data_IF_261184090153
#
_entry.id   IF_261184090153
#
_cell.length_a   1.000
_cell.length_b   1.000
_cell.length_c   1.000
_cell.angle_alpha   90.00
_cell.angle_beta   90.00
_cell.angle_gamma   90.00
#
_symmetry.space_group_name_H-M   'P 1'
#
loop_
_entity.id
_entity.type
_entity.pdbx_description
1 polymer ?
#
# COMPACT_ATOMS: atom_id res chain seq x y z
N UNK A 1 36.26 -28.15 27.44
CA UNK A 1 35.99 -26.70 27.21
C UNK A 1 34.43 -26.71 25.83
N UNK A 2 33.71 -26.29 26.68
CA UNK A 2 31.83 -26.07 25.88
C UNK A 2 32.00 -24.73 25.11
N UNK A 3 32.21 -24.76 23.95
CA UNK A 3 31.99 -23.54 22.89
C UNK A 3 30.56 -23.56 22.75
N UNK A 4 29.41 -23.26 23.94
CA UNK A 4 28.29 -22.73 23.62
C UNK A 4 28.00 -21.51 22.46
N UNK A 5 28.46 -21.88 21.49
CA UNK A 5 28.01 -21.07 20.04
C UNK A 5 26.82 -20.54 20.47
N UNK A 6 26.61 -18.93 20.59
CA UNK A 6 25.44 -17.96 20.80
C UNK A 6 24.87 -18.13 19.30
N UNK A 7 23.66 -19.00 19.33
CA UNK A 7 22.67 -18.94 18.07
C UNK A 7 22.00 -17.09 18.11
N UNK A 8 22.82 -16.19 16.79
CA UNK A 8 22.00 -15.04 16.81
C UNK A 8 20.71 -15.20 16.30
N UNK A 9 19.56 -15.07 16.78
CA UNK A 9 18.71 -15.23 15.75
C UNK A 9 18.90 -14.11 14.57
N UNK A 10 19.04 -14.18 13.60
CA UNK A 10 19.10 -13.77 12.08
C UNK A 10 17.28 -13.02 12.61
N UNK A 11 17.38 -11.91 12.93
CA UNK A 11 16.21 -11.23 12.87
C UNK A 11 15.97 -10.63 11.84
N UNK A 12 14.72 -11.37 10.69
CA UNK A 12 14.10 -11.08 9.31
C UNK A 12 13.79 -9.66 9.65
N UNK A 13 14.04 -8.89 9.16
CA UNK A 13 13.96 -7.72 9.01
C UNK A 13 12.63 -7.29 8.19
N UNK A 14 11.29 -6.79 8.65
CA UNK A 14 10.10 -6.30 7.56
C UNK A 14 10.93 -5.17 6.83
N UNK A 15 9.97 -5.91 5.65
CA UNK A 15 10.47 -5.05 4.22
C UNK A 15 9.11 -4.02 4.11
N UNK A 16 9.56 -2.79 5.03
CA UNK A 16 8.43 -1.89 5.26
C UNK A 16 8.08 -0.75 4.23
N UNK A 17 7.00 -0.68 3.69
CA UNK A 17 6.69 -0.25 2.31
C UNK A 17 6.28 1.88 3.39
N UNK A 18 5.41 1.47 4.20
CA UNK A 18 4.88 2.69 4.71
C UNK A 18 4.23 2.14 6.18
N UNK A 19 4.89 3.70 6.73
CA UNK A 19 4.18 3.45 8.26
C UNK A 19 3.55 5.19 8.12
N UNK A 20 2.42 5.31 8.82
CA UNK A 20 1.65 6.56 9.11
C UNK A 20 1.19 6.38 10.24
N UNK A 21 0.99 7.44 10.26
CA UNK A 21 -0.16 7.43 12.07
C UNK A 21 -1.45 7.67 12.11
N UNK A 22 -2.21 6.93 12.37
CA UNK A 22 -4.14 7.04 12.16
C UNK A 22 -4.24 8.09 13.11
N UNK A 23 -4.56 7.70 14.15
CA UNK A 23 -4.70 8.51 15.54
C UNK A 23 -3.29 8.95 16.62
N UNK A 24 -4.11 9.08 17.68
CA UNK A 24 -2.96 9.16 18.86
C UNK A 24 -2.51 8.27 19.25
N UNK A 25 -2.49 6.99 19.51
CA UNK A 25 -2.30 5.65 20.01
C UNK A 25 -2.17 4.79 18.65
N UNK A 26 -1.98 4.73 17.82
CA UNK A 26 -2.08 3.97 16.70
C UNK A 26 -1.79 4.14 15.03
N UNK A 27 -0.33 3.15 15.05
CA UNK A 27 0.04 3.53 13.07
C UNK A 27 -0.13 2.26 12.59
N UNK A 28 -0.44 2.60 11.52
CA UNK A 28 -0.26 1.52 10.34
C UNK A 28 0.61 1.38 9.53
N UNK A 29 1.18 0.20 9.51
CA UNK A 29 2.62 -0.69 8.56
C UNK A 29 2.01 -0.98 7.98
N UNK A 30 2.46 -0.85 6.62
CA UNK A 30 2.62 -1.66 5.64
C UNK A 30 3.90 -2.14 5.07
N UNK A 31 3.58 -3.70 4.82
CA UNK A 31 5.04 -4.38 4.18
C UNK A 31 4.42 -5.73 3.75
N UNK A 32 4.88 -5.64 2.68
CA UNK A 32 4.89 -6.93 2.01
C UNK A 32 3.30 -6.80 1.39
N UNK A 33 2.70 -7.52 1.20
CA UNK A 33 1.15 -7.08 0.87
C UNK A 33 0.34 -7.87 1.96
N UNK A 34 0.61 -7.24 3.43
CA UNK A 34 -0.42 -6.47 4.72
C UNK A 34 -0.11 -5.34 4.86
N UNK A 35 -1.13 -5.23 5.36
CA UNK A 35 -1.57 -3.39 6.15
C UNK A 35 -1.65 -4.22 7.89
N UNK A 36 -1.07 -3.87 8.71
CA UNK A 36 -1.61 -3.80 9.80
C UNK A 36 -1.49 -2.29 10.88
N UNK A 37 -2.83 -2.42 11.79
CA UNK A 37 -2.70 -1.28 12.49
C UNK A 37 -2.44 -1.79 13.71
N UNK A 38 -1.08 -1.07 14.64
CA UNK A 38 -0.48 -1.35 15.99
C UNK A 38 -0.63 -0.41 16.75
N UNK A 39 -0.88 -0.03 17.98
CA UNK A 39 -0.18 0.62 18.92
C UNK A 39 1.32 1.32 19.04
N UNK A 40 1.08 1.97 19.46
CA UNK A 40 2.87 2.47 19.99
C UNK A 40 3.97 1.28 20.37
N UNK A 41 3.43 0.37 21.46
CA UNK A 41 4.27 -0.55 21.72
C UNK A 41 4.44 -1.95 20.79
N UNK A 42 3.76 -2.02 19.16
CA UNK A 42 3.80 -2.66 17.95
C UNK A 42 2.49 -3.62 18.46
N UNK A 43 1.70 -3.97 19.36
CA UNK A 43 0.60 -4.42 19.76
C UNK A 43 -0.48 -4.57 19.04
N UNK A 44 -1.07 -5.46 18.06
CA UNK A 44 -2.52 -4.85 17.41
C UNK A 44 -2.99 -4.45 17.81
N UNK A 45 -3.80 -3.37 17.67
CA UNK A 45 -5.13 -2.77 18.11
C UNK A 45 -6.67 -3.36 17.90
N UNK A 46 -7.09 -4.53 18.63
CA UNK A 46 -8.11 -4.34 18.53
C UNK A 46 -9.33 -3.22 18.94
N UNK A 47 -9.96 -3.11 17.43
CA UNK A 47 -11.07 -2.05 17.63
C UNK A 47 -12.29 -2.82 16.98
N UNK A 48 -13.61 -2.48 17.44
CA UNK A 48 -14.59 -3.18 17.13
C UNK A 48 -15.36 -2.29 15.58
N UNK A 49 -14.36 -1.53 15.55
CA UNK A 49 -15.26 -0.45 14.32
C UNK A 49 -14.24 -0.08 13.44
N UNK A 50 -12.96 -1.09 13.27
CA UNK A 50 -12.38 -0.84 12.52
C UNK A 50 -11.03 -1.92 12.47
N UNK A 51 -10.98 -2.91 11.11
CA UNK A 51 -10.17 -3.68 11.03
C UNK A 51 -8.65 -3.48 11.76
N UNK A 52 -7.95 -4.50 12.20
CA UNK A 52 -6.81 -4.53 12.64
C UNK A 52 -5.76 -4.83 11.88
N UNK A 53 -6.47 -5.52 10.79
CA UNK A 53 -5.44 -6.12 9.61
C UNK A 53 -5.92 -6.25 7.93
N UNK A 54 -5.00 -5.56 6.85
CA UNK A 54 -5.78 -5.92 5.49
C UNK A 54 -4.64 -6.90 4.89
N UNK A 55 -5.28 -7.71 4.02
CA UNK A 55 -4.37 -8.15 3.00
C UNK A 55 -4.55 -8.37 1.54
N UNK A 56 -3.99 -8.04 1.16
CA UNK A 56 -4.16 -7.62 -0.48
C UNK A 56 -3.57 -9.12 -1.07
N UNK A 57 -4.12 -8.91 -2.33
CA UNK A 57 -3.38 -10.45 -3.15
C UNK A 57 -2.42 -10.35 -3.84
N UNK A 58 -1.73 -9.07 -3.67
CA UNK A 58 -0.39 -8.93 -4.78
C UNK A 58 0.71 -7.86 -3.66
N UNK A 59 1.68 -7.67 -4.12
CA UNK A 59 2.97 -7.22 -3.51
C UNK A 59 2.73 -5.63 -3.44
N UNK A 60 2.40 -4.48 -2.74
CA UNK A 60 2.17 -3.35 -2.35
C UNK A 60 3.60 -2.55 -2.51
N UNK A 61 3.11 -1.92 -3.35
CA UNK A 61 4.92 -0.95 -4.15
C UNK A 61 4.10 0.29 -3.08
N UNK A 62 3.25 0.89 -2.85
CA UNK A 62 2.86 2.12 -2.51
C UNK A 62 1.40 2.32 -1.87
N UNK A 63 1.23 2.94 -0.60
CA UNK A 63 0.16 3.21 -0.06
C UNK A 63 -0.76 4.84 -0.10
N UNK A 64 -1.80 5.03 -0.21
CA UNK A 64 -2.47 6.09 0.34
C UNK A 64 -3.20 5.94 1.80
N UNK A 65 -3.17 6.15 2.59
CA UNK A 65 -3.96 6.74 4.05
C UNK A 65 -4.80 7.64 4.00
N UNK A 66 -6.11 7.00 3.59
CA UNK A 66 -7.90 8.26 3.83
C UNK A 66 -8.19 7.69 5.07
N UNK A 67 -9.39 8.66 5.27
CA UNK A 67 -9.87 8.83 6.76
C UNK A 67 -10.15 7.28 7.36
N UNK A 68 -11.06 6.55 6.49
CA UNK A 68 -11.59 5.51 6.59
C UNK A 68 -11.28 4.13 5.49
N UNK A 69 -10.55 4.71 4.97
CA UNK A 69 -9.82 3.62 3.67
C UNK A 69 -8.32 3.70 3.67
N UNK A 70 -8.04 3.09 3.22
CA UNK A 70 -6.60 3.04 2.50
C UNK A 70 -6.70 2.37 0.92
N UNK A 71 -5.87 3.03 -0.25
CA UNK A 71 -5.41 3.07 -1.33
C UNK A 71 -3.97 2.31 -1.57
N UNK A 72 -3.99 0.70 -1.97
CA UNK A 72 -3.32 0.01 -2.31
C UNK A 72 -2.32 -0.01 -3.48
N UNK A 73 -1.29 0.79 -3.66
CA UNK A 73 -1.05 0.61 -5.38
C UNK A 73 0.38 -0.72 -5.89
N UNK A 74 -0.26 -1.40 -6.86
CA UNK A 74 0.81 -2.39 -7.30
C UNK A 74 1.12 -1.87 -8.83
N UNK A 75 2.20 -2.58 -9.16
CA UNK A 75 2.93 -2.09 -10.47
C UNK A 75 1.70 -1.90 -11.14
N UNK A 76 0.83 -2.17 -11.36
CA UNK A 76 -0.24 -2.54 -12.89
C UNK A 76 -1.54 -1.70 -12.48
N UNK A 77 -1.68 -1.35 -11.23
CA UNK A 77 -2.75 -0.52 -10.76
C UNK A 77 -2.74 -0.13 -9.06
N UNK A 78 -4.34 -0.14 -8.61
CA UNK A 78 -4.71 -0.02 -7.45
C UNK A 78 -6.13 -0.66 -7.29
N UNK A 79 -6.11 -0.80 -5.60
CA UNK A 79 -6.81 -1.82 -4.66
C UNK A 79 -7.12 -0.69 -3.39
N UNK A 80 -8.71 0.11 -3.63
CA UNK A 80 -8.87 0.29 -2.36
C UNK A 80 -9.61 -0.38 -1.40
N UNK A 81 -9.40 -0.41 -0.20
CA UNK A 81 -10.24 -1.24 1.03
C UNK A 81 -10.50 -0.20 1.95
N UNK A 82 -11.73 -0.46 2.44
CA UNK A 82 -12.05 0.26 3.35
C UNK A 82 -12.02 -0.23 5.09
N UNK A 83 -11.06 0.84 6.10
CA UNK A 83 -10.53 0.56 7.17
C UNK A 83 -11.92 -0.14 8.52
N UNK A 84 -13.01 0.01 7.48
CA UNK A 84 -14.00 -0.28 8.64
C UNK A 84 -14.31 -1.64 8.91
N UNK A 85 -14.60 -2.37 7.92
CA UNK A 85 -14.93 -4.16 7.20
C UNK A 85 -14.16 -4.80 6.50
N UNK A 86 -13.05 -4.27 5.65
CA UNK A 86 -11.73 -4.76 5.03
C UNK A 86 -12.49 -5.01 3.64
N UNK A 87 -13.23 -4.56 3.31
CA UNK A 87 -13.89 -4.70 2.11
C UNK A 87 -13.33 -3.92 0.76
N UNK A 88 -13.31 -4.41 -0.21
CA UNK A 88 -12.90 -3.68 -1.72
C UNK A 88 -14.03 -2.72 -2.01
N UNK A 89 -13.31 -1.54 -1.84
CA UNK A 89 -14.42 -0.05 -2.35
C UNK A 89 -13.90 0.27 -3.64
N UNK A 90 -12.80 -0.16 -4.47
CA UNK A 90 -12.10 0.30 -5.69
C UNK A 90 -10.91 -0.49 -5.90
N UNK A 91 -11.13 -0.98 -7.27
CA UNK A 91 -9.97 -1.79 -7.69
C UNK A 91 -9.91 -1.02 -9.64
N UNK A 92 -8.26 -0.72 -9.76
CA UNK A 92 -8.37 -0.70 -11.13
C UNK A 92 -7.24 -1.45 -11.59
N UNK A 93 -6.83 -2.19 -12.33
CA UNK A 93 -6.01 -2.99 -12.84
C UNK A 93 -5.95 -2.93 -14.53
N UNK A 94 -4.67 -2.27 -14.96
CA UNK A 94 -4.29 -2.61 -16.13
C UNK A 94 -3.05 -2.95 -16.41
N UNK A 95 -2.69 -4.29 -16.54
CA UNK A 95 -1.42 -5.32 -16.99
C UNK A 95 -1.01 -4.38 -18.58
N UNK A 96 -1.23 -4.07 -19.18
CA UNK A 96 -0.71 -3.14 -20.56
C UNK A 96 0.42 -2.11 -20.06
N UNK A 97 0.16 -1.69 -18.74
CA UNK A 97 0.93 -0.65 -18.13
C UNK A 97 1.39 -0.65 -16.63
N UNK A 98 2.40 -0.19 -16.51
CA UNK A 98 2.89 0.16 -15.28
C UNK A 98 2.70 1.62 -14.79
N UNK A 99 2.41 1.76 -13.47
CA UNK A 99 1.97 3.04 -12.39
C UNK A 99 3.37 2.88 -11.49
N UNK A 100 3.87 4.52 -11.32
CA UNK A 100 4.19 4.88 -9.92
C UNK A 100 3.48 6.06 -9.12
N UNK A 101 3.31 5.74 -7.56
CA UNK A 101 2.53 7.43 -7.56
C UNK A 101 4.02 8.36 -7.02
N UNK A 102 3.62 9.07 -7.75
CA UNK A 102 4.73 10.49 -7.46
C UNK A 102 4.19 11.39 -6.27
N UNK A 103 2.84 11.80 -5.81
CA UNK A 103 2.54 12.45 -4.88
C UNK A 103 0.86 12.30 -4.74
N UNK A 104 0.73 12.40 -3.28
CA UNK A 104 -0.83 12.18 -2.81
C UNK A 104 -1.23 13.45 -1.81
N UNK A 105 -0.76 14.51 -2.19
CA UNK A 105 -0.80 15.56 -0.85
C UNK A 105 -2.25 16.64 -0.95
N UNK A 106 -2.39 17.15 -2.11
CA UNK A 106 -3.74 17.54 -2.56
C UNK A 106 -4.59 16.92 -3.48
N UNK A 107 -3.94 16.35 -4.36
CA UNK A 107 -4.33 15.23 -5.69
C UNK A 107 -3.30 14.28 -5.97
N UNK A 108 -3.82 12.86 -5.82
CA UNK A 108 -3.07 11.84 -6.49
C UNK A 108 -3.05 11.99 -7.87
N UNK A 109 -1.51 11.80 -7.95
CA UNK A 109 -0.73 12.09 -9.30
C UNK A 109 0.04 10.52 -9.21
N UNK A 110 -0.09 10.03 -10.83
CA UNK A 110 0.39 8.60 -11.03
C UNK A 110 1.23 9.10 -12.34
N UNK A 111 2.39 8.60 -12.45
CA UNK A 111 2.77 8.38 -14.00
C UNK A 111 3.02 6.98 -14.36
N UNK A 112 2.16 7.07 -15.35
CA UNK A 112 2.09 5.35 -16.38
C UNK A 112 3.19 5.54 -17.35
N UNK A 113 3.70 4.29 -17.73
CA UNK A 113 4.42 3.39 -18.28
C UNK A 113 3.76 2.28 -19.52
N UNK A 114 3.82 2.87 -20.82
CA UNK A 114 3.07 1.30 -21.13
C UNK A 114 4.07 0.17 -21.58
N UNK A 115 4.01 -0.98 -20.96
CA UNK A 115 4.91 -2.32 -21.51
C UNK A 115 4.20 -2.65 -22.98
N UNK A 116 4.98 -2.59 -23.87
CA UNK A 116 4.61 -2.92 -25.69
C UNK A 116 5.78 -4.32 -25.25
N UNK A 117 4.95 -5.12 -25.98
CA UNK A 117 5.39 -6.22 -26.19
C UNK A 117 5.55 -6.30 -27.69
N UNK A 118 6.93 -5.93 -28.21
CA UNK A 118 7.47 -6.13 -29.99
C UNK A 118 7.67 -4.94 -30.22
N UNK A 119 8.89 -5.40 -31.28
CA UNK A 119 9.63 -3.94 -32.00
C UNK A 119 8.36 -3.30 -32.59
N UNK A 120 9.21 -2.04 -32.56
CA UNK A 120 9.06 -0.93 -33.42
C UNK A 120 9.04 0.60 -32.88
N UNK A 121 9.87 1.47 -33.02
CA UNK A 121 9.84 2.95 -33.10
C UNK A 121 9.25 3.60 -31.81
N UNK A 122 10.64 3.95 -30.78
CA UNK A 122 10.88 5.03 -30.19
C UNK A 122 9.69 6.50 -29.89
N UNK A 123 8.78 6.02 -29.01
CA UNK A 123 8.37 6.44 -27.88
C UNK A 123 8.22 6.01 -26.51
N UNK A 124 9.01 5.99 -25.57
CA UNK A 124 8.82 5.37 -24.62
C UNK A 124 8.31 6.66 -23.75
N UNK A 125 6.38 6.73 -24.00
CA UNK A 125 5.85 7.58 -23.32
C UNK A 125 5.87 7.53 -21.98
N UNK A 126 5.78 8.29 -21.49
CA UNK A 126 5.57 8.11 -19.49
C UNK A 126 3.80 9.29 -19.75
N UNK A 127 2.99 8.63 -19.63
CA UNK A 127 1.46 9.55 -19.18
C UNK A 127 2.00 9.95 -17.12
N UNK A 128 1.10 11.04 -17.06
CA UNK A 128 0.57 11.56 -16.04
C UNK A 128 -0.75 11.30 -15.63
N UNK A 129 -1.47 10.57 -14.68
CA UNK A 129 -2.49 10.60 -14.35
C UNK A 129 -2.80 10.92 -12.88
N UNK A 130 -4.00 11.54 -13.13
CA UNK A 130 -4.47 11.85 -11.75
C UNK A 130 -5.62 11.17 -10.85
N UNK A 131 -5.79 10.35 -10.06
CA UNK A 131 -6.79 9.63 -9.66
C UNK A 131 -7.75 10.83 -8.45
N UNK A 132 -8.83 10.74 -9.23
CA UNK A 132 -9.87 11.96 -8.78
C UNK A 132 -10.82 10.98 -7.98
N UNK A 133 -11.38 11.21 -6.82
CA UNK A 133 -12.75 10.47 -5.74
C UNK A 133 -13.49 11.14 -6.03
N UNK A 134 -15.14 10.27 -5.74
CA UNK A 134 -16.13 11.48 -5.22
C UNK A 134 -16.52 11.82 -4.07
N UNK A 135 -16.19 12.80 -3.61
CA UNK A 135 -16.84 12.77 -2.37
C UNK A 135 -18.32 13.07 -2.65
N UNK A 136 -18.70 11.95 -1.64
CA UNK A 136 -20.36 12.08 -1.36
C UNK A 136 -20.39 12.71 -0.71
N UNK A 137 -21.65 13.57 -0.92
CA UNK A 137 -22.12 14.86 -0.33
C UNK A 137 -23.12 13.65 0.18
N UNK A 138 -23.08 14.48 1.77
CA UNK A 138 -24.55 13.65 2.79
C UNK A 138 -24.68 14.91 3.09
#
# INVERSE_FOLDING_TARGET
MDGTATVIPRRENLDIVNVSQLDKDSILVCYENVIRIVNMQGKMKVNKKQVSELRFGFRIDSIICLPDSVLAFHKHGMQGRSLKNGEVTQEITDTARTYKLLGSDKVVMLESNLLRTGTLTNEEGHDLYILAGHEASY
#
